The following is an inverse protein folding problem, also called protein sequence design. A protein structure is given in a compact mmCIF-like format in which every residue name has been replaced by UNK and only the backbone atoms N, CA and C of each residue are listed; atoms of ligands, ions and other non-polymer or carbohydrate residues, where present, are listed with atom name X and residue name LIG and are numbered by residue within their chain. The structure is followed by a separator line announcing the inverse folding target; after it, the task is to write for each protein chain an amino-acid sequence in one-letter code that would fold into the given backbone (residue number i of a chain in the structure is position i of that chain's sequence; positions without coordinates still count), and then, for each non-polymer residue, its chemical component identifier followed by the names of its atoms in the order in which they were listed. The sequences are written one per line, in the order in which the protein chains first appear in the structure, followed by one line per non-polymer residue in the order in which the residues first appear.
data_IF_095820459313
#
_entry.id   IF_095820459313
#
_cell.length_a   1.000
_cell.length_b   1.000
_cell.length_c   1.000
_cell.angle_alpha   90.00
_cell.angle_beta   90.00
_cell.angle_gamma   90.00
#
_symmetry.space_group_name_H-M   'P 1'
#
loop_
_entity.id
_entity.type
_entity.pdbx_description
1 polymer ?
#
# COMPACT_ATOMS: atom_id res chain seq x y z
N UNK A 1 19.15 -3.44 -12.25
CA UNK A 1 18.35 -3.81 -10.79
C UNK A 1 19.26 -4.15 -10.01
N UNK A 2 19.04 -3.79 -8.76
CA UNK A 2 19.68 -4.21 -7.58
C UNK A 2 20.01 -5.39 -7.56
N UNK A 3 20.87 -6.35 -7.61
CA UNK A 3 21.08 -7.82 -7.38
C UNK A 3 20.37 -8.41 -6.30
N UNK A 4 19.55 -9.54 -5.68
CA UNK A 4 19.20 -9.98 -4.91
C UNK A 4 19.87 -10.30 -3.92
N UNK A 5 19.56 -10.43 -2.76
CA UNK A 5 20.72 -10.81 -1.72
C UNK A 5 20.37 -12.90 -1.60
N UNK A 6 21.01 -13.66 -1.69
CA UNK A 6 20.79 -14.88 -1.51
C UNK A 6 19.74 -15.56 -0.86
N UNK A 7 18.90 -14.88 0.38
CA UNK A 7 17.92 -14.73 1.00
C UNK A 7 17.26 -14.86 0.04
N UNK A 8 17.01 -13.59 -0.75
CA UNK A 8 15.99 -12.51 -1.21
C UNK A 8 16.03 -13.86 -2.73
N UNK A 9 16.55 -14.57 -3.05
CA UNK A 9 16.78 -14.96 -3.92
C UNK A 9 15.86 -16.22 -3.91
N UNK A 10 16.33 -17.05 -2.70
CA UNK A 10 15.25 -18.28 -2.34
C UNK A 10 13.90 -18.00 -1.83
N UNK A 11 13.82 -16.79 -1.27
CA UNK A 11 12.44 -16.34 -1.02
C UNK A 11 11.80 -16.08 -2.57
N UNK A 12 12.29 -15.47 -3.29
CA UNK A 12 11.77 -15.50 -4.85
C UNK A 12 11.35 -16.69 -5.58
N UNK A 13 12.49 -17.59 -5.11
CA UNK A 13 12.10 -19.06 -6.19
C UNK A 13 11.50 -19.80 -5.29
N UNK A 14 10.79 -19.96 -3.83
CA UNK A 14 9.85 -20.27 -3.44
C UNK A 14 8.72 -20.01 -4.04
N UNK A 15 8.48 -18.47 -3.87
CA UNK A 15 6.99 -18.00 -5.03
C UNK A 15 6.53 -18.58 -6.32
N UNK A 16 8.08 -18.25 -7.16
CA UNK A 16 8.59 -19.29 -8.14
C UNK A 16 7.78 -20.38 -7.87
N UNK A 17 8.36 -21.42 -7.23
CA UNK A 17 7.69 -22.77 -7.28
C UNK A 17 7.02 -23.59 -7.19
N UNK A 18 5.83 -22.09 -6.22
CA UNK A 18 4.31 -22.18 -6.08
C UNK A 18 3.61 -22.01 -7.01
N UNK A 19 4.01 -21.30 -8.06
CA UNK A 19 3.51 -20.50 -9.42
C UNK A 19 3.19 -18.95 -9.20
N UNK A 20 3.39 -18.18 -8.79
CA UNK A 20 3.31 -17.21 -7.86
C UNK A 20 4.08 -15.86 -9.16
N UNK A 21 4.19 -15.02 -9.49
CA UNK A 21 4.97 -14.23 -10.18
C UNK A 21 4.99 -12.81 -9.42
N UNK A 22 5.80 -12.37 -9.09
CA UNK A 22 6.73 -11.22 -8.46
C UNK A 22 6.55 -10.35 -9.69
N UNK A 23 6.35 -8.63 -9.36
CA UNK A 23 5.84 -8.46 -7.64
C UNK A 23 4.14 -8.44 -7.29
N UNK A 24 3.96 -8.62 -6.14
CA UNK A 24 3.32 -8.81 -5.96
C UNK A 24 2.08 -7.04 -5.95
N UNK A 25 0.99 -6.65 -6.49
CA UNK A 25 0.00 -6.29 -6.02
C UNK A 25 -1.09 -5.73 -5.77
N UNK A 26 -1.63 -4.89 -5.01
CA UNK A 26 -2.70 -4.86 -4.68
C UNK A 26 -4.25 -4.24 -5.82
N UNK A 27 -5.06 -5.58 -6.04
CA UNK A 27 -5.79 -5.77 -7.32
C UNK A 27 -7.47 -5.62 -6.66
N UNK A 28 -8.57 -5.64 -7.25
CA UNK A 28 -9.86 -6.17 -7.17
C UNK A 28 -10.38 -4.79 -6.92
N UNK A 29 -12.03 -4.77 -7.13
CA UNK A 29 -12.74 -3.48 -7.12
C UNK A 29 -12.68 -2.40 -6.15
N UNK A 30 -12.08 -3.31 -5.21
CA UNK A 30 -12.16 -2.35 -3.62
C UNK A 30 -10.71 -2.57 -3.12
N UNK A 31 -9.93 -2.71 -3.17
CA UNK A 31 -8.28 -2.78 -3.20
C UNK A 31 -7.78 -3.96 -2.08
N UNK A 32 -8.42 -4.82 -2.22
CA UNK A 32 -8.80 -5.81 -0.89
C UNK A 32 -8.06 -7.15 -1.35
N UNK A 33 -7.26 -7.48 -2.52
CA UNK A 33 -7.02 -8.32 -3.36
C UNK A 33 -5.67 -8.26 -3.37
N UNK A 34 -4.94 -9.13 -3.18
CA UNK A 34 -3.50 -9.46 -3.32
C UNK A 34 -3.68 -10.13 -4.51
N UNK A 35 -2.66 -9.80 -5.72
CA UNK A 35 -2.44 -10.04 -7.01
C UNK A 35 -0.41 -10.37 -7.50
N UNK A 36 -0.75 -11.50 -8.53
CA UNK A 36 0.61 -11.62 -9.11
C UNK A 36 0.70 -10.99 -9.67
N UNK A 37 2.09 -10.93 -10.70
CA UNK A 37 2.71 -9.91 -11.98
C UNK A 37 1.42 -10.31 -12.70
N UNK A 38 1.34 -11.20 -12.78
CA UNK A 38 -0.07 -12.07 -13.83
C UNK A 38 -0.77 -11.81 -14.22
N UNK A 39 -1.72 -11.04 -12.72
CA UNK A 39 -3.06 -10.52 -12.87
C UNK A 39 -3.61 -11.55 -11.66
N UNK A 40 -3.45 -12.88 -11.68
CA UNK A 40 -4.17 -13.54 -10.55
C UNK A 40 -4.13 -13.07 -9.20
N UNK A 41 -5.75 -13.10 -9.03
CA UNK A 41 -5.84 -13.03 -7.41
C UNK A 41 -5.22 -14.21 -6.33
N UNK A 42 -4.79 -14.20 -5.50
CA UNK A 42 -3.77 -15.40 -4.64
C UNK A 42 -5.02 -14.89 -3.37
N UNK A 43 -5.10 -14.21 -2.72
CA UNK A 43 -5.96 -13.57 -1.50
C UNK A 43 -6.70 -12.72 -1.59
N UNK A 44 -8.25 -12.38 -1.07
CA UNK A 44 -8.47 -11.57 -0.09
C UNK A 44 -8.51 -11.31 1.01
N UNK A 45 -8.21 -9.96 1.45
CA UNK A 45 -8.28 -10.05 2.74
C UNK A 45 -9.51 -9.79 3.51
N UNK A 46 -9.85 -10.54 5.13
CA UNK A 46 -10.77 -10.97 5.92
C UNK A 46 -11.23 -9.04 5.89
N UNK A 47 -12.82 -9.03 5.21
CA UNK A 47 -13.11 -7.59 5.90
C UNK A 47 -13.21 -7.22 7.29
N UNK A 48 -12.99 -6.48 7.47
CA UNK A 48 -12.96 -5.78 8.82
C UNK A 48 -13.75 -4.56 8.98
N UNK A 49 -14.98 -4.64 8.09
CA UNK A 49 -15.53 -3.27 8.26
C UNK A 49 -15.24 -1.96 7.57
N UNK A 50 -14.12 -1.48 7.10
CA UNK A 50 -13.29 -0.67 7.18
C UNK A 50 -12.34 -1.40 6.06
N UNK A 51 -13.03 -0.61 4.82
CA UNK A 51 -12.07 -0.56 3.18
C UNK A 51 -10.63 0.23 3.46
N UNK A 52 -10.50 0.95 4.12
CA UNK A 52 -9.11 1.53 4.27
C UNK A 52 -8.16 0.23 5.49
N UNK A 53 -8.88 -0.04 6.47
CA UNK A 53 -7.99 -0.70 6.67
C UNK A 53 -7.48 -2.50 6.47
N UNK A 54 -9.05 -2.87 5.69
CA UNK A 54 -8.57 -4.02 4.62
C UNK A 54 -7.69 -3.47 3.21
N UNK A 55 -7.70 -2.18 2.95
CA UNK A 55 -6.19 -1.82 1.75
C UNK A 55 -5.17 -1.92 2.44
N UNK A 56 -5.43 -0.97 3.76
CA UNK A 56 -4.05 -1.07 4.58
C UNK A 56 -3.18 -2.47 4.43
N UNK A 57 -4.17 -3.41 5.19
CA UNK A 57 -3.29 -4.40 5.33
C UNK A 57 -2.88 -5.43 4.35
N UNK A 58 -3.67 -5.19 3.33
CA UNK A 58 -3.32 -6.02 1.71
C UNK A 58 -1.91 -5.13 1.64
N UNK A 59 -1.67 -3.88 1.69
CA UNK A 59 -0.47 -2.89 0.85
C UNK A 59 0.83 -3.52 2.01
N UNK A 60 0.62 -3.68 3.75
CA UNK A 60 1.32 -3.98 4.16
C UNK A 60 2.03 -5.77 3.77
N UNK A 61 1.40 -6.69 3.62
CA UNK A 61 1.26 -7.41 3.45
C UNK A 61 2.21 -7.52 1.73
N UNK A 62 1.62 -6.95 0.71
CA UNK A 62 2.15 -6.83 -0.47
C UNK A 62 3.63 -6.12 -0.46
N UNK A 63 4.03 -5.41 0.05
CA UNK A 63 5.52 -4.55 0.49
C UNK A 63 6.11 -5.27 0.91
N UNK A 64 5.62 -6.20 2.47
CA UNK A 64 6.37 -7.12 2.96
C UNK A 64 7.76 -7.88 2.24
N UNK A 65 6.05 -8.47 1.35
CA UNK A 65 6.59 -9.59 -0.02
C UNK A 65 7.30 -9.59 -0.98
N UNK A 66 7.33 -8.13 -1.61
CA UNK A 66 8.21 -7.60 -2.59
C UNK A 66 9.23 -7.48 -1.86
N UNK A 67 9.30 -6.87 -0.60
CA UNK A 67 10.72 -6.35 0.25
C UNK A 67 11.64 -7.92 0.24
N UNK A 68 10.73 -8.34 1.02
CA UNK A 68 11.42 -9.34 1.31
C UNK A 68 12.13 -10.43 -0.03
N UNK A 69 11.39 -10.25 -1.40
CA UNK A 69 12.04 -11.20 -2.26
C UNK A 69 13.11 -10.04 -3.35
N UNK A 70 13.45 -8.85 -2.92
CA UNK A 70 14.04 -8.24 -3.60
C UNK A 70 13.39 -7.54 -4.81
N UNK A 71 12.08 -7.27 -4.63
CA UNK A 71 11.34 -6.98 -6.18
C UNK A 71 10.23 -6.38 -5.87
N UNK A 72 11.12 -4.73 -5.58
CA UNK A 72 10.16 -3.60 -4.89
C UNK A 72 9.37 -3.63 -6.40
N UNK A 73 8.07 -3.17 -6.13
CA UNK A 73 7.28 -2.83 -7.20
C UNK A 73 7.49 -1.17 -7.25
N UNK A 74 8.10 -0.80 -8.36
CA UNK A 74 8.07 0.68 -8.57
C UNK A 74 6.94 1.40 -9.24
N UNK A 75 6.21 0.51 -9.76
CA UNK A 75 4.42 1.27 -10.19
C UNK A 75 3.73 1.11 -8.53
N UNK A 76 4.30 0.26 -7.39
CA UNK A 76 3.36 0.44 -6.39
C UNK A 76 4.03 1.69 -6.03
N UNK A 77 3.61 2.86 -6.35
CA UNK A 77 3.74 4.19 -5.69
C UNK A 77 3.68 4.10 -4.02
N UNK A 78 4.43 5.35 -3.65
CA UNK A 78 5.22 5.31 -2.18
C UNK A 78 3.13 4.83 -0.84
N UNK A 79 3.46 4.16 -0.02
CA UNK A 79 2.71 3.26 0.71
C UNK A 79 1.67 4.52 0.95
N UNK A 80 0.62 5.06 0.40
CA UNK A 80 -0.23 5.92 1.25
C UNK A 80 -0.30 6.14 2.87
N UNK A 81 0.65 6.67 3.68
CA UNK A 81 0.37 6.94 4.52
C UNK A 81 -1.27 7.32 5.04
N UNK A 82 -1.80 6.46 5.12
CA UNK A 82 -3.03 6.94 5.80
C UNK A 82 -2.90 7.40 7.02
N UNK A 83 -2.76 8.17 7.37
CA UNK A 83 -2.91 9.53 8.82
C UNK A 83 -4.39 9.57 9.14
N UNK A 84 -4.71 8.74 10.00
CA UNK A 84 -5.98 8.74 10.72
C UNK A 84 -6.11 10.07 10.66
N UNK A 85 -6.94 10.87 10.05
CA UNK A 85 -7.70 12.00 9.94
C UNK A 85 -8.14 12.42 11.29
N UNK A 86 -7.62 13.58 12.07
CA UNK A 86 -7.30 13.85 13.45
C UNK A 86 -8.97 14.37 13.55
N UNK A 87 -9.88 14.46 14.62
CA UNK A 87 -11.14 14.64 14.69
C UNK A 87 -11.12 16.46 14.53
N UNK A 88 -9.98 16.61 14.81
CA UNK A 88 -9.99 18.16 14.32
C UNK A 88 -9.48 18.90 12.95
N UNK A 89 -8.98 18.27 12.20
CA UNK A 89 -8.83 18.12 10.90
C UNK A 89 -9.79 18.38 10.22
N UNK A 90 -10.86 16.91 10.58
CA UNK A 90 -12.21 16.77 9.87
C UNK A 90 -13.16 17.51 10.38
N UNK A 91 -13.16 18.59 11.15
CA UNK A 91 -14.00 19.79 12.40
C UNK A 91 -13.39 21.34 11.28
N UNK A 92 -12.25 21.50 11.11
CA UNK A 92 -11.71 22.65 10.60
C UNK A 92 -11.77 22.32 9.13
N UNK A 93 -12.21 21.49 8.09
CA UNK A 93 -12.70 21.28 6.92
C UNK A 93 -14.00 21.89 7.08
N UNK A 94 -13.90 23.60 6.41
CA UNK A 94 -14.89 23.93 5.44
C UNK A 94 -16.17 23.67 5.25
N UNK A 95 -16.13 22.53 4.48
CA UNK A 95 -17.16 21.79 4.27
C UNK A 95 -16.60 20.10 4.54
N UNK A 96 -16.79 19.45 5.75
CA UNK A 96 -16.45 17.84 5.76
C UNK A 96 -16.97 17.18 4.96
N UNK A 97 -18.00 17.05 4.58
CA UNK A 97 -18.29 15.51 3.30
C UNK A 97 -18.63 16.21 2.19
N UNK A 98 -17.73 17.33 1.47
CA UNK A 98 -16.98 17.53 0.02
C UNK A 98 -15.95 16.80 -0.13
N UNK A 99 -16.21 15.66 -1.30
CA UNK A 99 -15.14 14.27 -1.62
C UNK A 99 -14.44 15.48 -2.30
N UNK A 100 -14.40 16.64 -2.84
CA UNK A 100 -13.09 17.59 -3.70
C UNK A 100 -12.18 17.91 -2.57
N UNK A 101 -12.88 18.51 -1.25
CA UNK A 101 -11.84 19.06 -0.19
C UNK A 101 -11.46 18.01 0.61
N UNK A 102 -11.74 16.91 0.74
CA UNK A 102 -11.16 15.81 1.33
C UNK A 102 -9.79 14.86 0.22
N UNK A 103 -9.81 15.27 -1.01
CA UNK A 103 -8.97 15.16 -1.33
C UNK A 103 -8.07 16.20 -1.80
N UNK A 104 -7.97 17.46 -1.86
CA UNK A 104 -7.20 18.46 -1.64
C UNK A 104 -6.47 18.08 -0.13
N UNK A 105 -7.15 18.36 1.46
CA UNK A 105 -6.40 17.82 2.28
C UNK A 105 -5.22 16.47 2.23
N UNK A 106 -5.91 15.87 1.86
CA UNK A 106 -5.31 14.64 1.61
C UNK A 106 -3.97 14.67 1.21
N UNK A 107 -4.22 15.70 -0.33
CA UNK A 107 -2.69 16.13 -1.10
C UNK A 107 -1.97 16.84 -0.46
N UNK A 108 -2.35 18.03 0.18
CA UNK A 108 -1.74 18.85 1.00
C UNK A 108 -1.15 18.16 1.96
N UNK A 109 -1.39 17.21 2.63
CA UNK A 109 -0.51 16.24 3.75
C UNK A 109 0.15 15.53 3.43
N UNK A 110 0.36 15.14 1.89
CA UNK A 110 1.65 14.31 1.57
C UNK A 110 2.47 15.39 0.73
N UNK A 111 2.32 16.49 0.37
CA UNK A 111 3.73 17.85 0.08
C UNK A 111 4.05 18.38 1.09
N UNK A 112 3.71 18.18 2.39
CA UNK A 112 4.18 19.33 3.38
C UNK A 112 5.30 18.59 4.25
N UNK A 113 6.39 18.95 3.78
CA UNK A 113 7.99 18.63 4.53
C UNK A 113 7.20 18.45 6.34
N UNK A 114 8.00 17.85 7.06
CA UNK A 114 7.68 17.45 8.44
C UNK A 114 7.89 18.68 8.91
N UNK A 115 7.51 19.22 9.91
CA UNK A 115 7.75 20.54 11.01
C UNK A 115 9.14 19.72 11.54
N UNK A 116 8.37 18.85 12.50
CA UNK A 116 9.42 17.75 13.37
C UNK A 116 10.99 17.17 12.77
N UNK A 117 10.96 17.64 11.45
CA UNK A 117 12.46 17.42 10.38
C UNK A 117 14.03 18.37 10.91
N UNK A 118 13.28 19.71 11.81
CA UNK A 118 14.38 20.60 12.15
C UNK A 118 14.11 20.67 14.04
N UNK A 119 14.47 19.94 14.35
CA UNK A 119 15.56 19.80 15.79
C UNK A 119 16.43 18.63 15.58
#
# INVERSE_FOLDING_TARGET
MAERTPDQQSFADLFLSLGVRLPLRIGGLLGREIRDADGHTLLIVVPTRSQSDDRARALTIVSAANAGTGTPDHEAGPLPVLRPLTADVIRAASDPFDPEHLIAVARAARIAPRADAAE
#
